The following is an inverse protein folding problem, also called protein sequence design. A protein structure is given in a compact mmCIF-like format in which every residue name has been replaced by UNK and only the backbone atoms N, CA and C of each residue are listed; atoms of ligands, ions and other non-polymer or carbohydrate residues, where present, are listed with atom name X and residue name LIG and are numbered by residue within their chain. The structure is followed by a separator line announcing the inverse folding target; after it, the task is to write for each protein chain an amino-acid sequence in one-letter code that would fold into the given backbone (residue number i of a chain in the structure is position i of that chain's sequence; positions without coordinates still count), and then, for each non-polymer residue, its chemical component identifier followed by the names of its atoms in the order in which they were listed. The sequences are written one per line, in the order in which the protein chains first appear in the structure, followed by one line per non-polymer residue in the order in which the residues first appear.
data_IF_856862237891
#
_entry.id   IF_856862237891
#
_cell.length_a   1.000
_cell.length_b   1.000
_cell.length_c   1.000
_cell.angle_alpha   90.00
_cell.angle_beta   90.00
_cell.angle_gamma   90.00
#
_symmetry.space_group_name_H-M   'P 1'
#
loop_
_entity.id
_entity.type
_entity.pdbx_description
1 polymer ?
#
# COMPACT_ATOMS: atom_id res chain seq x y z
N UNK A 1 -0.67 -19.85 -3.41
CA UNK A 1 0.34 -19.30 -3.18
C UNK A 1 0.55 -18.21 -2.91
N UNK A 2 1.06 -17.68 -1.76
CA UNK A 2 1.37 -15.95 -1.59
C UNK A 2 2.80 -15.78 -2.15
N UNK A 3 2.77 -14.91 -2.43
CA UNK A 3 4.51 -14.55 -2.78
C UNK A 3 4.85 -13.22 -1.68
N UNK A 4 5.46 -13.96 -0.37
CA UNK A 4 6.27 -13.39 0.06
C UNK A 4 7.06 -12.54 -0.51
N UNK A 5 7.00 -11.71 -1.13
CA UNK A 5 8.12 -11.07 -1.08
C UNK A 5 8.08 -9.70 -0.39
N UNK A 6 9.51 -9.43 0.28
CA UNK A 6 9.47 -8.32 1.16
C UNK A 6 9.73 -6.94 1.18
N UNK A 7 8.12 -6.15 0.92
CA UNK A 7 8.24 -5.10 1.11
C UNK A 7 7.89 -4.40 2.11
N UNK A 8 8.75 -3.07 2.30
CA UNK A 8 8.24 -2.17 3.85
C UNK A 8 6.98 -1.55 3.13
N UNK A 9 6.32 -1.25 4.28
CA UNK A 9 5.56 -0.03 4.69
C UNK A 9 6.45 1.55 4.46
N UNK A 10 6.33 2.69 4.21
CA UNK A 10 6.18 3.97 4.01
C UNK A 10 5.25 4.77 3.96
N UNK A 11 4.91 5.74 5.30
CA UNK A 11 4.18 6.37 5.83
C UNK A 11 4.09 7.11 4.68
N UNK A 12 2.89 7.59 4.29
CA UNK A 12 2.35 8.41 3.54
C UNK A 12 1.22 9.26 4.51
N UNK A 13 0.92 10.34 5.53
CA UNK A 13 0.10 10.48 5.82
C UNK A 13 -0.76 11.77 4.78
N UNK A 14 -1.65 10.80 4.39
CA UNK A 14 -2.24 11.50 3.37
C UNK A 14 -4.00 12.42 4.33
N UNK A 15 -3.07 13.62 5.52
CA UNK A 15 -4.16 14.10 6.18
C UNK A 15 -5.38 14.59 4.91
N UNK A 16 -6.33 14.53 5.12
CA UNK A 16 -7.52 15.45 4.66
C UNK A 16 -8.19 15.93 6.14
N UNK A 17 -7.94 16.68 6.35
CA UNK A 17 -8.61 17.56 8.33
C UNK A 17 -10.06 17.92 7.95
N UNK A 18 -10.85 16.93 8.24
CA UNK A 18 -12.13 17.15 8.84
C UNK A 18 -12.49 16.39 10.12
N UNK A 19 -12.87 17.50 10.95
CA UNK A 19 -12.85 17.36 12.24
C UNK A 19 -14.03 15.91 12.44
N UNK A 20 -13.80 14.97 13.26
CA UNK A 20 -14.43 13.87 13.22
C UNK A 20 -14.39 12.60 12.39
N UNK A 21 -13.26 12.66 11.68
CA UNK A 21 -12.93 11.32 11.01
C UNK A 21 -11.65 10.35 11.48
N UNK A 22 -11.77 9.29 11.57
CA UNK A 22 -11.11 8.61 11.80
C UNK A 22 -9.81 8.63 10.29
N UNK A 23 -8.84 9.26 10.48
CA UNK A 23 -7.48 9.46 9.44
C UNK A 23 -6.89 7.73 8.87
N UNK A 24 -8.01 7.13 7.63
CA UNK A 24 -7.30 6.37 7.50
C UNK A 24 -5.65 6.11 7.49
N UNK A 25 -4.93 5.25 7.75
CA UNK A 25 -3.73 5.16 8.15
C UNK A 25 -3.03 4.57 6.31
N UNK A 26 -2.41 5.44 5.44
CA UNK A 26 -2.31 4.69 4.64
C UNK A 26 -0.61 5.06 4.08
N UNK A 27 -0.47 3.31 4.07
CA UNK A 27 1.08 2.93 4.24
C UNK A 27 1.56 2.74 2.38
N UNK A 28 2.47 3.27 1.86
CA UNK A 28 2.98 2.74 0.57
C UNK A 28 3.88 2.07 0.37
N UNK A 29 3.33 0.67 -0.35
CA UNK A 29 4.39 -0.49 -0.56
C UNK A 29 5.33 -0.64 -1.03
N UNK A 30 6.33 -0.65 -0.73
CA UNK A 30 8.20 -0.04 -1.09
C UNK A 30 8.61 -1.43 -0.47
N UNK A 31 9.75 -1.88 -1.65
CA UNK A 31 10.68 -3.13 -1.69
C UNK A 31 11.75 -2.81 -0.66
N UNK A 32 12.85 -4.32 -0.43
CA UNK A 32 13.16 -4.00 0.68
C UNK A 32 14.41 -2.95 0.53
N UNK A 33 14.78 -2.00 -0.69
CA UNK A 33 15.26 -0.95 -0.58
C UNK A 33 14.75 0.26 -0.55
N UNK A 34 13.34 0.73 -0.03
CA UNK A 34 12.85 1.42 0.05
C UNK A 34 12.15 1.88 -1.28
N UNK A 35 12.19 1.27 -2.74
CA UNK A 35 11.51 1.80 -3.95
C UNK A 35 9.94 1.42 -3.74
N UNK A 36 9.33 2.56 -4.11
CA UNK A 36 8.05 1.73 -4.41
C UNK A 36 7.70 1.13 -5.37
N UNK A 37 6.34 -0.11 -5.59
CA UNK A 37 6.11 -1.29 -6.09
C UNK A 37 4.86 -0.38 -6.92
N UNK A 38 5.22 -0.17 -8.17
CA UNK A 38 4.95 0.11 -8.92
C UNK A 38 4.19 -0.89 -10.36
N UNK A 39 3.10 -0.41 -10.50
CA UNK A 39 2.80 -1.38 -11.66
C UNK A 39 2.25 -0.87 -13.23
N UNK A 40 2.12 -1.20 -14.40
CA UNK A 40 1.64 -0.29 -15.42
C UNK A 40 -0.04 -0.11 -15.66
N UNK A 41 -0.69 -0.70 -15.04
CA UNK A 41 -2.17 -0.85 -15.34
C UNK A 41 -2.63 -0.82 -13.45
N UNK A 42 -3.87 -0.45 -13.54
CA UNK A 42 -4.72 -0.80 -12.49
C UNK A 42 -5.00 -1.59 -12.04
N UNK A 43 -5.10 -2.91 -13.50
CA UNK A 43 -5.87 -4.21 -12.97
C UNK A 43 -4.21 -5.31 -12.70
N UNK A 44 -3.58 -4.71 -13.05
CA UNK A 44 -2.07 -5.53 -12.23
C UNK A 44 -1.98 -5.23 -11.14
N UNK A 45 -2.06 -4.09 -10.58
CA UNK A 45 -1.82 -3.57 -9.26
C UNK A 45 -2.83 -4.71 -8.12
N UNK A 46 -4.09 -4.46 -8.46
CA UNK A 46 -5.32 -4.85 -8.27
C UNK A 46 -5.26 -6.55 -8.29
N UNK A 47 -4.61 -7.28 -8.82
CA UNK A 47 -4.34 -8.23 -9.24
C UNK A 47 -3.18 -8.92 -8.14
N UNK A 48 -2.49 -8.17 -8.32
CA UNK A 48 -0.48 -8.72 -7.19
C UNK A 48 -1.15 -8.15 -5.74
N UNK A 49 -1.92 -7.16 -5.76
CA UNK A 49 -2.09 -6.68 -3.91
C UNK A 49 -2.15 -7.46 -2.81
N UNK A 50 -3.34 -8.44 -3.53
CA UNK A 50 -4.12 -9.49 -2.03
C UNK A 50 -2.90 -10.80 -2.05
N UNK A 51 -1.36 -10.61 -3.12
CA UNK A 51 -0.38 -11.39 -2.74
C UNK A 51 0.77 -10.66 -2.45
N UNK A 52 0.33 -9.47 -2.01
CA UNK A 52 2.15 -9.04 -1.56
C UNK A 52 1.47 -8.21 -0.09
N UNK A 53 2.65 -8.98 0.83
CA UNK A 53 2.39 -8.90 2.20
C UNK A 53 3.62 -7.91 2.44
N UNK A 54 3.60 -7.15 3.97
CA UNK A 54 4.60 -6.42 4.89
C UNK A 54 5.37 -7.16 4.61
N UNK A 55 6.52 -6.43 5.29
CA UNK A 55 7.70 -7.43 5.54
C UNK A 55 7.92 -7.90 7.15
N UNK A 56 7.53 -6.35 7.92
CA UNK A 56 7.03 -6.27 9.49
C UNK A 56 5.38 -6.96 9.65
N UNK A 57 5.31 -8.36 9.95
CA UNK A 57 4.13 -8.81 10.06
C UNK A 57 3.30 -8.35 10.98
N UNK A 58 3.45 -7.21 12.22
CA UNK A 58 2.88 -6.38 13.34
C UNK A 58 2.38 -5.10 12.00
N UNK A 59 2.79 -4.39 11.22
CA UNK A 59 2.54 -3.56 10.04
C UNK A 59 1.27 -4.55 9.27
N UNK A 60 1.82 -5.51 8.68
CA UNK A 60 1.23 -6.43 8.07
C UNK A 60 -0.47 -6.45 8.35
N UNK A 61 -0.50 -6.94 9.87
CA UNK A 61 -1.75 -7.09 10.34
C UNK A 61 -2.63 -5.52 11.09
N UNK A 62 -1.65 -4.73 11.04
CA UNK A 62 -2.39 -3.40 10.81
C UNK A 62 -2.71 -2.40 10.02
N UNK A 63 -2.53 -2.97 8.63
CA UNK A 63 -2.70 -2.07 7.48
C UNK A 63 -3.29 -3.91 6.82
N UNK A 64 -4.23 -4.24 7.02
CA UNK A 64 -4.74 -5.68 6.45
C UNK A 64 -5.88 -4.90 4.89
N UNK A 65 -5.93 -3.95 4.39
CA UNK A 65 -6.72 -3.73 3.45
C UNK A 65 -5.53 -3.00 2.22
N UNK A 66 -5.95 -3.46 1.23
CA UNK A 66 -5.19 -2.94 -0.27
C UNK A 66 -5.32 -2.00 -1.42
N UNK A 67 -5.06 -1.06 -1.35
CA UNK A 67 -5.60 0.08 -2.43
C UNK A 67 -4.41 0.60 -3.58
N UNK A 68 -4.83 0.49 -4.89
CA UNK A 68 -4.35 0.86 -5.88
C UNK A 68 -4.22 2.50 -6.62
N UNK A 69 -3.63 3.31 -6.67
CA UNK A 69 -3.62 4.84 -7.28
C UNK A 69 -2.63 4.88 -8.12
N UNK A 70 -2.90 5.65 -9.09
CA UNK A 70 -2.64 6.05 -9.81
C UNK A 70 -1.14 7.76 -9.61
N UNK A 71 -0.07 7.37 -10.41
CA UNK A 71 0.41 8.17 -9.45
C UNK A 71 0.49 9.68 -10.71
N UNK A 72 1.05 10.69 -10.74
CA UNK A 72 1.25 11.78 -11.55
C UNK A 72 1.95 11.44 -12.66
N UNK A 73 3.22 10.28 -12.53
CA UNK A 73 3.90 9.90 -14.02
C UNK A 73 2.96 8.48 -14.21
N UNK A 74 2.15 8.17 -14.34
CA UNK A 74 1.27 7.09 -15.04
C UNK A 74 1.47 6.02 -14.86
N UNK A 75 2.09 5.76 -13.49
CA UNK A 75 2.23 4.15 -13.00
C UNK A 75 1.10 4.44 -11.89
N UNK A 76 0.65 3.08 -11.51
CA UNK A 76 0.02 2.67 -10.59
C UNK A 76 1.09 1.84 -9.28
N UNK A 77 0.53 2.40 -8.13
CA UNK A 77 1.06 2.43 -6.83
C UNK A 77 0.21 1.30 -5.59
N UNK A 78 0.87 0.35 -5.21
CA UNK A 78 0.26 -0.01 -4.03
C UNK A 78 0.26 0.43 -2.61
N UNK A 79 -0.83 0.69 -2.19
CA UNK A 79 -0.67 0.74 -0.68
C UNK A 79 -1.47 0.19 0.50
N UNK A 80 -1.47 -0.15 1.43
CA UNK A 80 -2.18 -0.95 2.72
C UNK A 80 -3.34 0.35 3.82
N UNK A 81 -4.29 -0.03 4.27
CA UNK A 81 -4.81 0.71 4.70
C UNK A 81 -4.98 0.26 6.01
N UNK A 82 -5.42 0.37 7.12
CA UNK A 82 -6.32 0.55 8.36
C UNK A 82 -7.93 0.00 8.17
N UNK A 83 -8.19 0.72 6.83
CA UNK A 83 -9.36 0.78 6.70
C UNK A 83 -10.01 0.77 5.27
N UNK A 84 -11.28 0.43 4.75
CA UNK A 84 -11.41 -0.35 3.72
C UNK A 84 -12.24 1.30 2.58
#
# INVERSE_FOLDING_TARGET
MMKKLLFAAACVAGAIAGAGVANAEEVRVVDANGTPVTFQTQDACLADGPHIALSNPEEDAQYPYFLCREGEDGLWYLFNSDTQ
#
